data_IF_746430857297
#
_entry.id   IF_746430857297
#
_cell.length_a   1.000
_cell.length_b   1.000
_cell.length_c   1.000
_cell.angle_alpha   90.00
_cell.angle_beta   90.00
_cell.angle_gamma   90.00
#
_symmetry.space_group_name_H-M   'P 1'
#
loop_
_entity.id
_entity.type
_entity.pdbx_description
1 polymer ?
#
# COMPACT_ATOMS: atom_id res chain seq x y z
N UNK A 1 -6.47 6.96 -14.27
CA UNK A 1 -8.12 8.04 -15.10
C UNK A 1 -6.80 8.97 -15.16
N UNK A 2 -7.25 9.66 -16.88
CA UNK A 2 -6.68 11.23 -17.25
C UNK A 2 -8.10 11.92 -17.38
N UNK A 3 -7.98 13.11 -16.48
CA UNK A 3 -9.41 14.09 -17.12
C UNK A 3 -9.07 14.27 -17.78
N UNK A 4 -8.21 15.02 -19.11
CA UNK A 4 -8.61 15.37 -20.19
C UNK A 4 -8.96 14.30 -21.32
N UNK A 5 -8.74 12.67 -21.20
CA UNK A 5 -8.78 11.40 -22.16
C UNK A 5 -10.23 11.48 -21.97
N UNK A 6 -11.18 12.12 -20.81
CA UNK A 6 -12.74 11.16 -20.43
C UNK A 6 -13.02 12.96 -20.76
N UNK A 7 -12.54 14.28 -20.36
CA UNK A 7 -13.20 15.88 -20.60
C UNK A 7 -13.10 15.62 -22.60
N UNK A 8 -12.12 15.11 -23.09
CA UNK A 8 -12.13 14.88 -24.61
C UNK A 8 -13.32 13.76 -25.57
N UNK A 9 -13.83 12.76 -24.66
CA UNK A 9 -14.55 11.80 -24.93
C UNK A 9 -15.48 12.12 -25.07
N UNK A 10 -16.34 13.59 -23.79
CA UNK A 10 -17.33 13.65 -23.62
C UNK A 10 -17.50 15.43 -24.11
N UNK A 11 -16.32 15.81 -25.29
CA UNK A 11 -16.55 16.83 -25.72
C UNK A 11 -16.81 18.30 -24.54
N UNK A 12 -16.37 17.85 -23.42
CA UNK A 12 -16.29 19.11 -22.56
C UNK A 12 -14.89 19.81 -22.16
N UNK A 13 -14.92 20.80 -21.70
CA UNK A 13 -13.97 21.87 -21.14
C UNK A 13 -12.92 20.80 -19.91
N UNK A 14 -12.39 20.39 -19.79
CA UNK A 14 -10.96 20.07 -19.15
C UNK A 14 -11.57 20.14 -17.59
N UNK A 15 -11.63 21.91 -17.54
CA UNK A 15 -11.82 22.16 -16.29
C UNK A 15 -13.10 22.62 -15.81
N UNK A 16 -14.50 22.49 -16.60
CA UNK A 16 -15.30 22.04 -16.17
C UNK A 16 -15.84 20.26 -16.00
N UNK A 17 -15.23 19.29 -16.05
CA UNK A 17 -15.29 18.09 -16.54
C UNK A 17 -14.31 18.10 -14.97
N UNK A 18 -13.25 18.60 -14.86
CA UNK A 18 -12.64 18.70 -13.08
C UNK A 18 -13.44 19.57 -12.20
N UNK A 19 -14.19 20.55 -12.26
CA UNK A 19 -15.46 21.09 -11.20
C UNK A 19 -16.22 20.10 -11.28
N UNK A 20 -16.90 19.27 -11.88
CA UNK A 20 -18.25 18.21 -12.08
C UNK A 20 -17.96 17.15 -11.02
N UNK A 21 -16.34 16.47 -11.22
CA UNK A 21 -16.01 15.51 -10.59
C UNK A 21 -15.30 15.76 -9.29
N UNK A 22 -14.20 16.63 -9.08
CA UNK A 22 -14.11 17.09 -7.86
C UNK A 22 -14.86 17.97 -6.91
N UNK A 23 -15.77 18.81 -7.19
CA UNK A 23 -16.14 19.64 -6.49
C UNK A 23 -18.16 19.41 -6.25
N UNK A 24 -18.65 18.75 -7.58
CA UNK A 24 -19.96 18.27 -7.36
C UNK A 24 -20.64 17.20 -6.98
N UNK A 25 -19.32 16.16 -7.85
CA UNK A 25 -19.46 14.84 -6.86
C UNK A 25 -18.27 14.17 -6.04
N UNK A 26 -17.35 15.18 -5.53
CA UNK A 26 -16.67 15.03 -4.30
C UNK A 26 -15.77 13.93 -4.36
N UNK A 27 -15.22 13.30 -5.77
CA UNK A 27 -14.64 12.37 -6.07
C UNK A 27 -12.89 13.12 -5.85
N UNK A 28 -12.71 12.18 -4.80
CA UNK A 28 -10.88 12.63 -5.13
C UNK A 28 -10.19 11.22 -5.54
N UNK A 29 -8.90 11.82 -6.00
CA UNK A 29 -8.40 10.69 -6.45
C UNK A 29 -6.97 10.13 -5.50
N UNK A 30 -7.74 8.80 -4.99
CA UNK A 30 -7.29 7.88 -3.97
C UNK A 30 -5.73 7.78 -4.05
N UNK A 31 -4.97 7.30 -5.21
CA UNK A 31 -3.77 6.81 -5.96
C UNK A 31 -3.39 7.28 -6.99
N UNK A 32 -2.23 7.71 -7.09
CA UNK A 32 -1.38 7.56 -8.51
C UNK A 32 0.16 6.75 -8.18
N UNK A 33 0.00 5.94 -7.02
CA UNK A 33 1.20 5.24 -7.05
C UNK A 33 1.25 3.73 -8.01
N UNK A 34 2.31 3.25 -7.86
CA UNK A 34 2.43 1.96 -9.02
C UNK A 34 1.96 0.73 -7.48
N UNK A 35 0.91 0.34 -8.49
CA UNK A 35 0.69 -1.18 -8.02
C UNK A 35 1.14 -2.17 -8.43
N UNK A 36 2.14 -2.93 -8.24
CA UNK A 36 2.98 -3.96 -8.71
C UNK A 36 2.35 -5.14 -9.40
N UNK A 37 1.00 -5.39 -9.26
CA UNK A 37 0.21 -6.37 -9.51
C UNK A 37 -1.48 -5.76 -9.89
N UNK A 38 -2.25 -5.94 -10.72
CA UNK A 38 -3.79 -5.48 -10.49
C UNK A 38 -4.41 -7.22 -10.01
N UNK A 39 -4.74 -6.97 -8.92
CA UNK A 39 -5.59 -7.68 -8.28
C UNK A 39 -6.61 -8.79 -8.57
N UNK A 40 -7.06 -9.69 -8.44
CA UNK A 40 -8.46 -10.40 -9.12
C UNK A 40 -8.85 -9.82 -7.32
N UNK A 41 -10.50 -10.52 -7.92
CA UNK A 41 -11.02 -10.10 -6.78
C UNK A 41 -11.11 -11.55 -5.49
N UNK A 42 -10.82 -12.77 -5.94
CA UNK A 42 -10.11 -13.39 -4.83
C UNK A 42 -9.28 -13.54 -4.14
N UNK A 43 -8.05 -12.63 -5.01
CA UNK A 43 -6.71 -11.79 -3.92
C UNK A 43 -7.00 -10.96 -3.38
N UNK A 44 -8.11 -9.91 -3.50
CA UNK A 44 -8.53 -8.92 -2.65
C UNK A 44 -8.96 -9.42 -1.48
N UNK A 45 -10.41 -10.56 -1.44
CA UNK A 45 -10.76 -10.94 -0.31
C UNK A 45 -9.73 -12.01 0.35
N UNK A 46 -9.00 -12.62 0.09
CA UNK A 46 -7.60 -13.76 0.56
C UNK A 46 -6.78 -12.18 1.35
N UNK A 47 -6.63 -11.46 1.12
CA UNK A 47 -5.99 -10.26 1.77
C UNK A 47 -6.54 -9.65 2.92
N UNK A 48 -7.53 -9.55 2.67
CA UNK A 48 -8.95 -8.92 3.76
C UNK A 48 -8.62 -10.07 5.10
N UNK A 49 -8.99 -11.54 4.53
CA UNK A 49 -9.29 -12.32 5.42
C UNK A 49 -7.80 -12.64 6.51
N UNK A 50 -6.70 -12.45 5.51
CA UNK A 50 -5.42 -12.91 6.47
C UNK A 50 -5.22 -11.73 7.22
N UNK A 51 -5.48 -10.49 6.66
CA UNK A 51 -4.96 -9.22 7.42
C UNK A 51 -6.23 -9.21 8.30
N UNK A 52 -7.50 -9.83 8.79
CA UNK A 52 -8.43 -9.24 9.96
C UNK A 52 -8.06 -10.58 10.70
N UNK A 53 -7.75 -12.07 10.09
CA UNK A 53 -7.30 -12.80 11.45
C UNK A 53 -5.78 -12.76 12.28
N UNK A 54 -4.86 -11.59 11.21
CA UNK A 54 -3.56 -11.35 12.01
C UNK A 54 -4.27 -9.87 12.87
N UNK A 55 -5.07 -9.50 12.54
CA UNK A 55 -5.85 -8.73 13.62
C UNK A 55 -6.56 -8.81 14.61
N UNK A 56 -7.15 -9.73 14.86
CA UNK A 56 -7.81 -10.66 15.64
C UNK A 56 -6.95 -11.58 16.99
N UNK A 57 -6.03 -11.93 16.21
CA UNK A 57 -4.75 -12.85 16.99
C UNK A 57 -3.81 -11.56 17.96
N UNK A 58 -4.20 -10.35 17.61
CA UNK A 58 -3.57 -9.20 18.66
C UNK A 58 -4.40 -9.07 19.88
N UNK A 59 -5.83 -9.33 19.56
CA UNK A 59 -6.42 -9.16 20.51
C UNK A 59 -7.13 -10.05 22.08
N UNK A 60 -7.30 -11.31 20.92
CA UNK A 60 -7.15 -12.44 22.19
C UNK A 60 -6.60 -12.72 22.99
N UNK A 61 -5.21 -12.31 22.96
CA UNK A 61 -3.79 -12.78 23.66
C UNK A 61 -4.34 -11.65 25.00
N UNK A 62 -4.96 -11.24 25.45
CA UNK A 62 -5.89 -10.27 26.59
C UNK A 62 -6.75 -11.00 27.90
N UNK A 63 -6.76 -12.39 27.47
CA UNK A 63 -7.86 -12.89 27.83
C UNK A 63 -7.63 -14.33 28.92
N UNK A 64 -6.60 -14.72 29.04
CA UNK A 64 -6.60 -16.11 29.75
C UNK A 64 -6.29 -15.62 31.30
N UNK A 65 -7.80 -15.83 31.86
CA UNK A 65 -7.64 -16.37 32.51
C UNK A 65 -7.29 -15.51 34.73
N UNK A 66 -7.26 -14.27 35.16
CA UNK A 66 -6.73 -14.36 36.50
C UNK A 66 -8.38 -14.03 37.22
N UNK A 67 -8.74 -15.23 37.51
CA UNK A 67 -9.09 -15.35 38.98
C UNK A 67 -8.50 -15.30 39.89
N UNK A 68 -7.59 -13.89 40.30
CA UNK A 68 -7.21 -14.08 42.53
C UNK A 68 -7.84 -12.47 42.15
N UNK A 69 -8.30 -12.98 43.40
CA UNK A 69 -8.79 -11.62 43.80
C UNK A 69 -7.75 -10.98 44.86
N UNK A 70 -7.18 -9.68 44.33
CA UNK A 70 -6.67 -9.02 44.76
C UNK A 70 -6.38 -7.57 44.59
N UNK A 71 -7.15 -6.83 44.96
CA UNK A 71 -7.53 -5.43 44.81
C UNK A 71 -5.58 -4.70 44.29
N UNK A 72 -5.40 -3.96 44.00
CA UNK A 72 -4.11 -3.01 43.79
C UNK A 72 -4.53 -2.58 43.06
N UNK A 73 -4.44 -0.97 42.57
CA UNK A 73 -4.41 0.30 42.22
C UNK A 73 -3.26 0.61 41.37
N UNK A 74 -2.43 0.33 40.02
CA UNK A 74 -1.49 0.44 39.55
C UNK A 74 -0.89 -0.21 37.98
N UNK A 75 -0.75 -0.25 37.19
CA UNK A 75 -0.17 -0.40 36.05
C UNK A 75 -1.06 -1.68 35.41
N UNK A 76 -1.68 -1.68 34.51
CA UNK A 76 -1.40 -2.47 32.98
C UNK A 76 -1.71 -1.65 32.04
N UNK A 77 -0.42 -1.48 31.86
CA UNK A 77 -0.29 -0.40 30.00
C UNK A 77 0.06 -1.39 29.34
N UNK A 78 -1.20 -2.02 28.22
CA UNK A 78 -1.26 -2.68 27.12
C UNK A 78 -0.23 -3.00 26.61
N UNK A 79 0.27 -4.00 26.69
CA UNK A 79 1.35 -4.18 25.31
C UNK A 79 1.20 -4.89 24.32
N UNK A 80 0.89 -3.48 23.51
CA UNK A 80 -0.11 -3.60 22.41
C UNK A 80 0.46 -4.35 20.93
N UNK A 81 1.93 -5.18 21.47
CA UNK A 81 2.64 -5.99 19.93
C UNK A 81 3.48 -7.11 20.44
N UNK A 82 2.71 -7.90 21.39
CA UNK A 82 3.55 -9.43 21.12
C UNK A 82 3.59 -10.05 20.59
N UNK A 83 2.58 -10.06 19.25
CA UNK A 83 2.91 -10.88 17.97
C UNK A 83 4.21 -10.22 16.99
N UNK A 84 4.34 -9.15 17.13
CA UNK A 84 5.50 -8.27 16.35
C UNK A 84 7.02 -8.87 17.19
N UNK A 85 7.35 -8.82 18.00
CA UNK A 85 8.43 -9.43 18.98
C UNK A 85 9.12 -10.80 18.36
N UNK A 86 8.12 -11.49 17.65
CA UNK A 86 8.84 -13.04 17.09
C UNK A 86 8.62 -12.68 15.55
N UNK A 87 8.47 -12.02 15.09
CA UNK A 87 8.08 -11.83 13.81
C UNK A 87 9.76 -11.50 12.91
N UNK A 88 10.21 -12.83 12.47
CA UNK A 88 11.19 -12.92 11.78
C UNK A 88 10.78 -13.06 9.98
N UNK A 89 10.69 -12.04 9.16
CA UNK A 89 10.67 -11.58 7.66
C UNK A 89 12.28 -11.39 7.18
N UNK A 90 11.95 -12.64 5.78
CA UNK A 90 12.97 -13.12 4.74
C UNK A 90 12.76 -12.59 3.53
N UNK A 91 13.20 -11.75 2.77
CA UNK A 91 12.65 -11.57 1.23
C UNK A 91 14.64 -11.12 0.49
N UNK A 92 14.66 -11.44 -0.72
CA UNK A 92 15.83 -11.54 -1.63
C UNK A 92 15.22 -9.94 -2.44
N UNK A 93 16.50 -9.51 -2.96
CA UNK A 93 16.62 -8.50 -3.65
C UNK A 93 17.81 -8.32 -4.54
N UNK A 94 17.18 -7.89 -6.07
CA UNK A 94 18.76 -8.00 -7.02
C UNK A 94 19.92 -6.78 -6.47
N UNK A 95 20.94 -6.62 -6.40
CA UNK A 95 21.68 -5.57 -6.27
C UNK A 95 22.76 -5.54 -7.50
N UNK A 96 22.37 -4.53 -8.32
CA UNK A 96 22.84 -4.27 -9.58
C UNK A 96 24.68 -3.55 -8.86
N UNK A 97 25.42 -4.08 -9.58
CA UNK A 97 26.57 -3.61 -9.51
C UNK A 97 27.16 -2.36 -11.02
N UNK A 98 27.61 -1.15 -10.50
CA UNK A 98 28.03 -0.34 -11.66
C UNK A 98 29.47 -0.28 -11.58
N UNK A 99 29.88 -1.03 -12.58
CA UNK A 99 31.33 -0.85 -13.10
C UNK A 99 32.19 -0.05 -13.88
N UNK A 100 32.87 0.73 -13.66
CA UNK A 100 32.81 1.83 -15.34
C UNK A 100 32.69 1.40 -16.67
N UNK A 101 32.61 0.34 -16.90
CA UNK A 101 32.23 -0.09 -18.37
C UNK A 101 31.08 -0.04 -18.65
N UNK A 102 29.67 -0.48 -17.38
CA UNK A 102 28.59 0.06 -17.21
C UNK A 102 27.99 1.07 -17.83
N UNK A 103 28.72 2.47 -17.48
CA UNK A 103 28.75 3.49 -17.56
C UNK A 103 28.92 4.34 -18.62
N UNK A 104 29.59 3.59 -19.41
CA UNK A 104 29.65 4.13 -21.00
C UNK A 104 28.18 3.63 -21.89
N UNK A 105 27.96 2.32 -21.12
CA UNK A 105 26.87 2.18 -22.35
C UNK A 105 25.27 3.04 -21.85
N UNK A 106 25.81 3.26 -20.27
CA UNK A 106 24.12 4.30 -20.63
C UNK A 106 24.13 5.64 -21.07
N UNK A 107 25.21 5.96 -21.36
CA UNK A 107 25.42 7.71 -22.34
C UNK A 107 25.25 7.18 -23.41
N UNK A 108 24.95 6.15 -24.32
CA UNK A 108 25.41 6.09 -25.79
C UNK A 108 24.11 5.44 -26.46
N UNK A 109 23.44 5.19 -25.46
CA UNK A 109 21.77 3.99 -25.82
C UNK A 109 20.57 5.15 -26.21
N UNK A 110 20.85 6.39 -26.12
CA UNK A 110 19.63 7.31 -26.34
C UNK A 110 19.81 8.14 -27.64
N UNK A 111 20.36 8.02 -28.99
CA UNK A 111 20.40 8.37 -30.15
C UNK A 111 19.84 7.80 -31.43
N UNK A 112 19.46 6.43 -31.13
CA UNK A 112 19.10 5.74 -32.69
C UNK A 112 17.77 5.02 -32.41
N UNK A 113 17.20 6.13 -32.66
CA UNK A 113 15.26 5.58 -32.78
C UNK A 113 14.49 6.72 -32.81
N UNK A 114 15.01 7.67 -34.15
CA UNK A 114 14.02 8.91 -35.19
C UNK A 114 14.86 8.45 -36.43
N UNK A 115 14.46 7.49 -37.58
CA UNK A 115 13.99 7.97 -38.66
C UNK A 115 13.27 6.70 -39.17
#
# INVERSE_FOLDING_TARGET
>A
MKIRKIALKLEIPKSTFHEIVHDSLEYRKVSARWVPKRLKEDHKLQRVEISRLLLRSQQDDGDEGTTHIGVGPGGDFRDENKLFDNLITVRETWVHMNTLETNHHSMTGNIHLLS
#
